data_IF_536242736999
#
_entry.id   IF_536242736999
#
_cell.length_a   1.000
_cell.length_b   1.000
_cell.length_c   1.000
_cell.angle_alpha   90.00
_cell.angle_beta   90.00
_cell.angle_gamma   90.00
#
_symmetry.space_group_name_H-M   'P 1'
#
loop_
_entity.id
_entity.type
_entity.pdbx_description
1 polymer ?
#
# COMPACT_ATOMS: atom_id res chain seq x y z
N UNK A 1 14.60 -2.89 -3.78
CA UNK A 1 13.47 -2.29 -3.01
C UNK A 1 13.28 -1.01 -2.97
N UNK A 2 13.56 0.15 -3.02
CA UNK A 2 13.98 1.70 -3.12
C UNK A 2 13.46 1.93 -1.36
N UNK A 3 14.48 2.38 -0.97
CA UNK A 3 14.20 2.84 0.38
C UNK A 3 13.82 4.30 -0.08
N UNK A 4 12.49 4.81 -0.03
CA UNK A 4 11.98 5.62 0.12
C UNK A 4 11.68 5.78 1.28
N UNK A 5 12.45 6.85 2.33
CA UNK A 5 11.64 7.65 3.72
C UNK A 5 10.71 8.24 3.13
N UNK A 6 9.07 7.88 3.16
CA UNK A 6 8.20 8.33 2.79
C UNK A 6 7.16 8.35 4.40
N UNK A 7 7.16 9.61 4.82
CA UNK A 7 6.02 9.16 5.98
C UNK A 7 4.86 9.68 5.37
N UNK A 8 3.90 8.49 5.99
CA UNK A 8 2.58 8.42 5.88
C UNK A 8 1.86 9.68 6.44
N UNK A 9 1.47 10.39 5.60
CA UNK A 9 0.12 11.35 6.09
C UNK A 9 -1.33 10.97 6.45
N UNK A 10 -1.82 9.90 5.81
CA UNK A 10 -3.34 9.78 5.53
C UNK A 10 -3.49 8.76 5.05
N UNK A 11 -4.51 7.70 5.21
CA UNK A 11 -5.04 6.33 4.30
C UNK A 11 -6.37 7.15 3.63
N UNK A 12 -6.23 7.54 2.40
CA UNK A 12 -7.37 8.12 1.55
C UNK A 12 -8.49 6.95 1.22
N UNK A 13 -8.45 5.75 0.85
CA UNK A 13 -9.43 4.64 0.81
C UNK A 13 -8.77 3.42 0.89
N UNK A 14 -9.53 2.31 1.91
CA UNK A 14 -9.38 1.13 2.17
C UNK A 14 -10.33 -0.14 1.52
N UNK A 15 -10.34 -0.53 0.64
CA UNK A 15 -10.59 -2.14 0.47
C UNK A 15 -10.44 -3.51 0.55
N UNK A 16 -11.54 -3.96 1.35
CA UNK A 16 -10.97 -5.55 1.59
C UNK A 16 -12.11 -6.57 0.51
N UNK A 17 -11.36 -7.44 -0.61
CA UNK A 17 -12.08 -8.23 -1.15
C UNK A 17 -11.67 -10.07 -0.90
N UNK A 18 -12.70 -10.66 -0.39
CA UNK A 18 -12.61 -12.20 -0.33
C UNK A 18 -12.83 -12.72 -1.71
N UNK A 19 -11.66 -13.47 -2.05
CA UNK A 19 -11.16 -13.94 -2.69
C UNK A 19 -10.58 -15.41 -2.39
N UNK A 20 -9.80 -15.92 -3.25
CA UNK A 20 -8.97 -17.40 -2.54
C UNK A 20 -7.78 -16.73 -1.32
N UNK A 21 -8.43 -16.04 -0.28
CA UNK A 21 -7.77 -15.46 0.40
C UNK A 21 -8.20 -13.50 1.13
N UNK A 22 -7.73 -13.30 1.34
CA UNK A 22 -7.97 -11.65 1.86
C UNK A 22 -7.17 -10.11 0.84
N UNK A 23 -8.27 -9.91 0.37
CA UNK A 23 -6.76 -8.96 -1.19
C UNK A 23 -7.59 -7.45 0.01
N UNK A 24 -6.27 -6.52 -0.69
CA UNK A 24 -6.60 -5.52 0.17
C UNK A 24 -6.16 -4.37 -0.49
N UNK A 25 -6.84 -3.38 -1.12
CA UNK A 25 -6.49 -2.46 -1.95
C UNK A 25 -6.70 -0.90 -1.09
N UNK A 26 -5.31 -0.54 -1.07
CA UNK A 26 -5.16 1.07 0.14
C UNK A 26 -4.45 1.83 -1.11
N UNK A 27 -5.19 3.18 -1.02
CA UNK A 27 -4.55 5.00 -1.50
C UNK A 27 -4.55 5.17 -0.31
N UNK A 28 -3.08 5.73 -0.55
CA UNK A 28 -2.94 6.70 0.66
C UNK A 28 -1.71 7.89 0.68
N UNK A 29 -1.68 8.55 0.78
CA UNK A 29 -0.96 10.00 0.62
C UNK A 29 0.12 9.66 1.57
N UNK A 30 1.23 10.17 1.17
CA UNK A 30 2.60 9.88 2.03
C UNK A 30 3.53 11.01 1.52
N UNK A 31 4.10 11.75 2.22
CA UNK A 31 5.40 13.08 1.78
C UNK A 31 6.55 12.31 2.01
N UNK A 32 7.83 12.65 1.09
CA UNK A 32 8.90 11.87 1.23
C UNK A 32 9.70 12.82 2.42
N UNK A 33 10.14 12.23 3.31
CA UNK A 33 10.90 12.91 4.55
C UNK A 33 11.44 13.89 4.44
N UNK A 34 12.44 14.44 3.00
CA UNK A 34 12.73 16.08 2.72
C UNK A 34 11.78 16.86 1.97
N UNK A 35 10.51 16.61 2.02
CA UNK A 35 9.74 17.42 1.03
C UNK A 35 8.18 17.36 1.33
N UNK A 36 8.36 18.87 1.61
CA UNK A 36 6.41 18.98 1.93
C UNK A 36 5.42 18.62 0.72
N UNK A 37 6.10 18.06 -0.33
CA UNK A 37 5.03 17.63 -1.50
C UNK A 37 4.56 16.25 -0.85
N UNK A 38 3.15 16.18 -0.72
CA UNK A 38 2.39 15.13 -0.71
C UNK A 38 1.79 14.42 -1.60
N UNK A 39 2.27 13.32 -1.93
CA UNK A 39 1.76 12.36 -3.29
C UNK A 39 1.47 11.07 -3.08
N UNK A 40 0.27 10.78 -3.71
CA UNK A 40 -1.17 10.13 -3.49
C UNK A 40 -0.05 8.72 -3.91
N UNK A 41 -0.44 7.37 -3.11
CA UNK A 41 0.02 6.09 -3.58
C UNK A 41 -1.20 5.41 -3.32
N UNK A 42 -1.15 4.00 -4.24
CA UNK A 42 -1.81 3.03 -4.19
C UNK A 42 -1.22 1.66 -4.10
N UNK A 43 -1.30 0.85 -3.22
CA UNK A 43 -1.25 -0.34 -3.23
C UNK A 43 -2.18 -1.49 -3.11
N UNK A 44 -2.02 -2.67 -3.32
CA UNK A 44 -2.43 -3.54 -3.26
C UNK A 44 -1.73 -5.08 -2.59
N UNK A 45 -2.08 -5.51 -1.90
CA UNK A 45 -1.60 -6.67 -1.22
C UNK A 45 -2.83 -8.05 -0.97
N UNK A 46 -1.94 -9.42 -0.85
CA UNK A 46 -3.14 -10.56 -0.60
C UNK A 46 -2.53 -11.16 0.26
N UNK A 47 -3.86 -11.55 1.28
CA UNK A 47 -2.95 -12.41 2.54
C UNK A 47 -3.84 -13.93 2.26
N UNK A 48 -2.76 -14.75 1.93
CA UNK A 48 -3.46 -16.00 2.17
C UNK A 48 -2.63 -16.89 3.38
N UNK A 49 -2.99 -17.09 4.53
CA UNK A 49 -2.73 -17.45 5.73
C UNK A 49 -1.96 -19.24 5.38
N UNK A 50 -2.79 -19.89 4.90
CA UNK A 50 -2.27 -21.35 4.70
C UNK A 50 -1.40 -21.34 3.81
N UNK A 51 -1.45 -20.43 2.95
CA UNK A 51 0.46 -20.69 2.18
C UNK A 51 1.41 -19.76 2.78
N UNK A 52 1.23 -18.73 3.33
CA UNK A 52 2.21 -18.15 3.54
C UNK A 52 1.94 -16.94 4.96
N UNK A 53 2.34 -16.91 5.88
CA UNK A 53 2.44 -15.64 7.28
C UNK A 53 2.50 -14.34 6.53
N UNK A 54 3.28 -14.25 5.62
CA UNK A 54 3.45 -13.08 4.97
C UNK A 54 2.93 -12.16 3.84
N UNK A 55 2.24 -11.05 3.81
CA UNK A 55 1.81 -10.52 3.02
C UNK A 55 2.60 -10.64 2.17
N UNK A 56 1.46 -10.67 0.66
CA UNK A 56 2.34 -10.95 -0.70
C UNK A 56 1.79 -8.72 -1.77
N UNK A 57 2.97 -8.46 -1.64
CA UNK A 57 2.39 -7.26 -2.65
C UNK A 57 2.32 -7.67 -3.91
N UNK A 58 0.93 -7.19 -4.47
CA UNK A 58 0.53 -7.55 -5.83
C UNK A 58 1.11 -6.31 -6.58
N UNK A 59 0.75 -5.10 -6.33
CA UNK A 59 0.99 -3.70 -6.47
C UNK A 59 1.14 -2.57 -5.91
N UNK A 60 2.02 -1.56 -6.40
CA UNK A 60 2.57 -0.60 -6.10
C UNK A 60 2.70 0.61 -6.82
N UNK A 61 1.99 1.43 -6.64
CA UNK A 61 1.38 2.69 -7.67
C UNK A 61 1.88 4.31 -7.28
N UNK A 62 2.30 5.22 -7.87
CA UNK A 62 3.03 6.36 -7.65
C UNK A 62 1.59 7.25 -8.46
N UNK A 63 0.67 7.90 -7.73
CA UNK A 63 -0.63 9.13 -8.47
C UNK A 63 0.31 10.05 -8.55
N UNK A 64 0.93 10.42 -9.60
CA UNK A 64 1.07 11.81 -10.17
C UNK A 64 0.50 13.15 -10.29
#
# INVERSE_FOLDING_TARGET
MQNTDAELVRIVSAKKQVVAGTKYIIEFEAKRANSDEVTLYSTSYLIQPWISKDLQILEFKIHS
#
